data_IF_340963651386
#
_entry.id   IF_340963651386
#
_cell.length_a   1.000
_cell.length_b   1.000
_cell.length_c   1.000
_cell.angle_alpha   90.00
_cell.angle_beta   90.00
_cell.angle_gamma   90.00
#
_symmetry.space_group_name_H-M   'P 1'
#
loop_
_entity.id
_entity.type
_entity.pdbx_description
1 polymer ?
#
# COMPACT_ATOMS: atom_id res chain seq x y z
N UNK A 1 14.93 12.43 1.41
CA UNK A 1 13.43 12.18 1.58
C UNK A 1 12.95 11.07 0.61
N UNK A 2 11.81 10.20 0.74
CA UNK A 2 11.16 9.77 -0.21
C UNK A 2 9.74 9.43 0.16
N UNK A 3 8.52 10.07 -0.52
CA UNK A 3 6.84 9.41 -0.31
C UNK A 3 6.69 8.54 -1.18
N UNK A 4 6.21 7.53 -0.65
CA UNK A 4 5.09 6.77 -1.08
C UNK A 4 3.83 6.44 0.00
N UNK A 5 2.74 5.97 -0.05
CA UNK A 5 1.74 4.21 -0.20
C UNK A 5 0.60 5.08 -0.47
N UNK A 6 0.29 3.71 -1.90
CA UNK A 6 -0.61 3.41 -2.49
C UNK A 6 -0.94 2.22 -2.41
N UNK A 7 -1.26 1.57 -1.37
CA UNK A 7 -1.84 0.24 -1.62
C UNK A 7 -2.79 -0.16 -0.95
N UNK A 8 -3.94 -1.43 -0.93
CA UNK A 8 -3.62 -3.17 -0.53
C UNK A 8 -4.15 -3.42 -1.80
N UNK A 9 -4.16 -4.57 -2.64
CA UNK A 9 -4.97 -5.31 -3.35
C UNK A 9 -5.21 -6.33 -2.12
N UNK A 10 -6.81 -6.86 -2.72
CA UNK A 10 -7.40 -7.85 -2.23
C UNK A 10 -7.07 -8.95 -2.89
N UNK A 11 -5.79 -9.63 -2.83
CA UNK A 11 -6.17 -11.29 -3.31
C UNK A 11 -7.47 -11.87 -3.01
N UNK A 12 -8.67 -12.19 -3.83
CA UNK A 12 -9.69 -12.57 -3.41
C UNK A 12 -9.45 -13.51 -2.33
N UNK A 13 -10.20 -12.97 -0.74
CA UNK A 13 -10.77 -13.63 0.63
C UNK A 13 -12.06 -13.28 0.58
N UNK A 14 -13.09 -13.38 -0.25
CA UNK A 14 -14.40 -13.88 -0.20
C UNK A 14 -14.38 -15.44 0.39
N UNK A 15 -13.13 -15.42 1.61
CA UNK A 15 -13.63 -16.93 2.24
C UNK A 15 -15.27 -16.19 2.93
N UNK A 16 -15.95 -17.29 2.33
CA UNK A 16 -17.51 -17.34 2.72
C UNK A 16 -18.06 -17.02 4.00
N UNK A 17 -18.58 -15.54 4.22
CA UNK A 17 -19.49 -15.14 5.09
C UNK A 17 -20.05 -16.43 5.02
N UNK A 18 -20.29 -17.36 6.03
CA UNK A 18 -21.46 -18.39 7.02
C UNK A 18 -22.42 -17.25 6.54
N UNK A 19 -23.77 -17.60 5.84
CA UNK A 19 -25.30 -17.11 6.53
C UNK A 19 -25.68 -17.56 7.72
N UNK A 20 -26.03 -16.32 8.28
CA UNK A 20 -27.01 -16.99 9.30
C UNK A 20 -28.31 -17.20 8.70
N UNK A 21 -29.10 -18.26 9.31
CA UNK A 21 -29.76 -19.23 8.74
C UNK A 21 -30.98 -18.36 8.59
N UNK A 22 -31.78 -18.14 7.32
CA UNK A 22 -33.09 -17.82 7.31
C UNK A 22 -33.55 -18.37 6.14
N UNK A 23 -34.38 -18.99 5.97
CA UNK A 23 -35.17 -19.96 5.08
C UNK A 23 -35.12 -19.76 3.63
N UNK A 24 -35.51 -20.87 2.68
CA UNK A 24 -35.53 -21.04 1.16
C UNK A 24 -36.67 -20.14 0.66
N UNK A 25 -35.87 -18.89 0.01
CA UNK A 25 -36.83 -19.13 -1.02
C UNK A 25 -35.51 -18.77 -2.61
N UNK A 26 -35.89 -19.09 -3.99
CA UNK A 26 -35.60 -19.54 -5.22
C UNK A 26 -35.40 -18.49 -5.41
N UNK A 27 -34.44 -18.04 -5.63
CA UNK A 27 -33.24 -17.20 -7.00
C UNK A 27 -32.22 -17.39 -7.26
N UNK A 28 -31.91 -17.46 -8.72
CA UNK A 28 -30.39 -17.41 -9.13
C UNK A 28 -30.49 -16.25 -9.71
N UNK A 29 -29.54 -15.39 -8.23
CA UNK A 29 -28.90 -14.19 -9.26
C UNK A 29 -27.69 -14.29 -9.10
N UNK A 30 -26.92 -13.89 -10.37
CA UNK A 30 -25.66 -14.05 -11.03
C UNK A 30 -25.39 -12.22 -9.86
N UNK A 31 -24.31 -12.44 -9.23
CA UNK A 31 -24.01 -11.23 -8.59
C UNK A 31 -23.24 -10.85 -9.39
N UNK A 32 -23.41 -9.88 -10.47
CA UNK A 32 -22.37 -9.20 -11.22
C UNK A 32 -21.64 -8.19 -9.74
N UNK A 33 -20.38 -8.35 -9.51
CA UNK A 33 -20.08 -7.49 -8.34
C UNK A 33 -19.26 -6.12 -9.19
N UNK A 34 -20.55 -5.40 -9.59
CA UNK A 34 -20.57 -4.01 -10.04
C UNK A 34 -19.70 -3.11 -8.56
N UNK A 35 -18.43 -3.09 -8.36
CA UNK A 35 -17.60 -2.11 -7.71
C UNK A 35 -18.48 -1.03 -7.88
N UNK A 36 -19.49 0.00 -7.27
CA UNK A 36 -19.96 1.02 -7.44
C UNK A 36 -18.45 1.94 -6.87
N UNK A 37 -17.70 2.58 -7.72
CA UNK A 37 -16.93 3.60 -6.74
C UNK A 37 -17.36 4.44 -5.53
N UNK A 38 -16.84 3.84 -4.82
CA UNK A 38 -16.78 4.54 -3.37
C UNK A 38 -17.03 5.94 -3.15
N UNK A 39 -18.38 6.59 -2.49
CA UNK A 39 -18.99 7.79 -2.85
C UNK A 39 -17.86 9.12 -2.59
N UNK A 40 -17.10 8.55 -1.39
CA UNK A 40 -15.95 9.58 -1.16
C UNK A 40 -14.41 9.68 -2.11
N UNK A 41 -14.49 8.32 -2.94
CA UNK A 41 -13.55 8.53 -4.40
C UNK A 41 -14.31 8.17 -5.18
N UNK A 42 -15.28 9.14 -6.17
CA UNK A 42 -15.62 8.92 -7.48
C UNK A 42 -14.23 8.62 -8.50
N UNK A 43 -13.47 9.76 -8.01
CA UNK A 43 -12.53 9.73 -9.49
C UNK A 43 -11.45 8.13 -9.68
N UNK A 44 -11.20 7.64 -8.26
CA UNK A 44 -9.96 6.63 -8.60
C UNK A 44 -10.74 5.33 -7.63
N UNK A 45 -10.70 4.91 -8.28
CA UNK A 45 -11.03 2.77 -7.87
C UNK A 45 -9.52 2.04 -7.69
N UNK A 46 -10.22 0.94 -6.73
CA UNK A 46 -8.96 0.39 -6.30
C UNK A 46 -8.13 -0.94 -7.39
N UNK A 47 -8.96 -1.02 -8.29
CA UNK A 47 -8.60 -1.81 -9.30
C UNK A 47 -7.37 -1.05 -10.46
N UNK A 48 -8.07 0.14 -10.54
CA UNK A 48 -6.95 0.94 -11.77
C UNK A 48 -5.83 1.42 -11.18
N UNK A 49 -6.15 1.75 -9.52
CA UNK A 49 -4.75 1.92 -8.89
C UNK A 49 -3.99 1.45 -8.73
N UNK A 50 -4.18 -0.11 -8.31
CA UNK A 50 -3.47 -1.48 -8.17
C UNK A 50 -2.87 -1.80 -9.59
N UNK A 51 -3.72 -1.19 -10.81
CA UNK A 51 -2.98 -1.79 -12.43
C UNK A 51 -2.00 -0.51 -12.58
N UNK A 52 -1.93 0.56 -12.40
CA UNK A 52 -0.81 2.03 -12.41
C UNK A 52 0.48 1.26 -11.66
N UNK A 53 0.08 0.69 -10.55
CA UNK A 53 1.39 0.60 -9.84
C UNK A 53 2.10 -1.25 -9.82
N UNK A 54 1.38 -1.92 -9.94
CA UNK A 54 1.79 -2.69 -10.06
C UNK A 54 2.12 -3.32 -11.48
N UNK A 55 2.04 -2.88 -12.39
CA UNK A 55 2.41 -3.13 -13.73
C UNK A 55 2.94 -1.88 -14.21
N UNK A 56 4.04 -0.85 -13.41
CA UNK A 56 4.51 0.27 -13.60
C UNK A 56 4.04 0.60 -15.33
N UNK A 57 2.71 1.11 -15.06
CA UNK A 57 1.77 1.96 -16.11
C UNK A 57 1.94 3.01 -16.42
N UNK A 58 3.04 4.19 -16.43
CA UNK A 58 3.16 4.95 -16.84
C UNK A 58 2.64 5.56 -17.74
N UNK A 59 1.67 5.66 -18.49
CA UNK A 59 0.72 5.42 -19.64
C UNK A 59 -0.88 5.96 -19.01
N UNK A 60 -1.04 4.95 -17.96
CA UNK A 60 -1.71 5.28 -17.45
C UNK A 60 -2.17 6.47 -15.98
N UNK A 61 -1.16 6.30 -15.97
CA UNK A 61 -0.46 7.31 -14.15
C UNK A 61 -0.62 8.93 -15.42
N UNK A 62 -0.03 9.10 -16.23
CA UNK A 62 -0.09 10.28 -17.40
C UNK A 62 -1.79 10.51 -17.55
N UNK A 63 -2.67 9.52 -17.41
CA UNK A 63 -4.13 9.88 -17.63
C UNK A 63 -4.61 10.64 -16.30
N UNK A 64 -3.98 10.68 -15.13
CA UNK A 64 -3.72 10.99 -13.64
C UNK A 64 -3.29 12.27 -13.64
N UNK A 65 -2.74 12.61 -14.38
CA UNK A 65 -1.65 14.09 -14.31
C UNK A 65 -0.36 13.26 -13.67
N UNK A 66 -0.24 12.57 -13.80
CA UNK A 66 1.10 11.93 -13.08
C UNK A 66 0.56 11.61 -11.58
N UNK A 67 1.90 11.98 -10.99
CA UNK A 67 2.14 11.59 -9.67
C UNK A 67 0.78 12.52 -8.31
N UNK A 68 1.05 13.64 -9.17
CA UNK A 68 0.18 15.14 -8.95
C UNK A 68 -1.57 14.99 -8.45
N UNK A 69 -1.89 14.65 -10.29
CA UNK A 69 -3.31 14.50 -10.19
C UNK A 69 -3.73 13.25 -9.50
N UNK A 70 -3.12 11.66 -9.43
CA UNK A 70 -3.29 10.93 -8.94
C UNK A 70 -3.48 11.04 -7.17
N UNK A 71 -2.82 11.76 -6.68
CA UNK A 71 -2.65 12.42 -5.32
C UNK A 71 -4.09 12.97 -4.91
N UNK A 72 -4.32 14.09 -6.01
CA UNK A 72 -5.19 15.23 -5.81
C UNK A 72 -6.52 14.35 -5.50
N UNK A 73 -6.49 13.62 -6.90
CA UNK A 73 -7.81 12.38 -6.89
C UNK A 73 -7.89 11.03 -5.86
N UNK A 74 -7.12 11.62 -5.34
CA UNK A 74 -7.29 10.76 -3.83
C UNK A 74 -7.39 11.40 -2.30
N UNK A 75 -7.71 12.81 -2.42
CA UNK A 75 -7.99 13.98 -1.48
C UNK A 75 -6.74 13.55 -0.77
N UNK A 76 -5.58 13.58 -1.26
CA UNK A 76 -4.26 13.47 -0.77
C UNK A 76 -3.18 14.74 -1.03
N UNK A 77 -2.92 15.64 -0.05
CA UNK A 77 -1.74 16.74 -0.43
C UNK A 77 -0.58 16.28 -0.22
N UNK A 78 0.25 16.40 -1.11
CA UNK A 78 1.77 16.24 -1.25
C UNK A 78 2.52 16.53 -0.36
N UNK A 79 2.43 17.57 0.51
CA UNK A 79 3.36 18.01 1.78
C UNK A 79 2.77 17.60 2.66
N UNK A 80 1.39 17.86 2.79
CA UNK A 80 0.77 17.76 4.46
C UNK A 80 0.04 16.53 4.70
N UNK A 81 -0.09 15.43 3.88
CA UNK A 81 -0.93 14.16 3.69
C UNK A 81 -2.45 13.99 3.66
N UNK A 82 -2.68 13.31 4.46
CA UNK A 82 -4.17 13.18 4.41
C UNK A 82 -4.64 13.64 5.74
N UNK A 83 -5.97 14.01 6.34
CA UNK A 83 -6.39 14.48 7.45
C UNK A 83 -6.23 13.52 8.98
N UNK A 84 -6.39 12.01 8.11
CA UNK A 84 -5.56 11.31 9.45
C UNK A 84 -6.27 10.96 10.58
N UNK A 85 -7.53 12.11 10.42
CA UNK A 85 -8.64 11.93 11.77
C UNK A 85 -9.30 10.34 11.80
N UNK A 86 -10.24 9.95 12.38
CA UNK A 86 -10.79 8.48 12.44
C UNK A 86 -11.47 8.05 11.80
N UNK A 87 -12.66 9.32 10.90
CA UNK A 87 -13.53 9.11 9.97
C UNK A 87 -12.54 8.84 8.60
N UNK A 88 -11.97 9.58 8.22
CA UNK A 88 -11.05 9.70 7.15
C UNK A 88 -10.21 7.96 6.68
N UNK A 89 -9.46 8.02 8.40
CA UNK A 89 -8.84 6.62 8.35
C UNK A 89 -9.90 5.43 7.57
N UNK A 90 -11.02 5.44 8.18
CA UNK A 90 -12.16 4.35 8.31
C UNK A 90 -12.84 4.60 6.53
N UNK A 91 -12.95 5.73 6.22
CA UNK A 91 -13.57 6.00 4.53
C UNK A 91 -12.61 5.02 3.73
N UNK A 92 -11.65 5.56 4.07
CA UNK A 92 -9.94 4.94 3.00
C UNK A 92 -10.26 3.47 3.27
N UNK A 93 -10.11 2.95 4.99
CA UNK A 93 -10.16 1.54 4.88
C UNK A 93 -11.40 1.02 4.22
N UNK A 94 -12.40 1.32 4.37
CA UNK A 94 -13.53 0.94 3.46
C UNK A 94 -13.84 1.34 1.71
N UNK A 95 -12.86 1.96 1.51
CA UNK A 95 -12.69 2.01 0.16
C UNK A 95 -11.60 1.10 -0.81
N UNK A 96 -10.42 0.98 -0.32
CA UNK A 96 -9.20 0.29 -0.57
C UNK A 96 -9.29 -0.90 0.45
N UNK A 97 -9.63 -1.17 1.27
CA UNK A 97 -9.24 -2.62 1.88
C UNK A 97 -7.70 -1.74 3.34
N UNK A 98 -8.03 -2.10 3.88
CA UNK A 98 -6.50 -2.52 5.08
C UNK A 98 -5.21 -2.97 4.69
N UNK A 99 -4.21 -2.14 4.86
CA UNK A 99 -3.05 -2.93 4.74
C UNK A 99 -2.42 -4.34 5.85
N UNK A 100 -2.03 -5.57 5.15
CA UNK A 100 -1.48 -6.42 5.32
C UNK A 100 -0.53 -6.96 5.31
N UNK A 101 0.49 -6.43 6.02
CA UNK A 101 2.04 -6.07 6.17
C UNK A 101 2.26 -7.89 6.35
N UNK A 102 2.96 -8.88 5.34
CA UNK A 102 3.63 -9.95 6.64
C UNK A 102 4.86 -9.53 6.43
N UNK A 103 6.02 -9.81 7.07
CA UNK A 103 7.46 -9.55 7.55
C UNK A 103 8.28 -10.93 6.54
N UNK A 104 8.78 -11.19 6.18
CA UNK A 104 9.61 -12.14 5.88
C UNK A 104 9.69 -13.04 7.17
N UNK A 105 9.62 -14.16 7.16
CA UNK A 105 10.80 -14.58 8.20
C UNK A 105 12.21 -14.16 8.35
N UNK A 106 12.84 -13.67 9.09
CA UNK A 106 14.22 -13.23 9.45
C UNK A 106 14.96 -15.06 8.64
N UNK A 107 15.84 -14.75 7.93
CA UNK A 107 17.15 -15.72 7.36
C UNK A 107 17.49 -16.15 9.09
N UNK A 108 16.80 -16.88 9.68
CA UNK A 108 17.50 -18.27 10.92
C UNK A 108 17.91 -19.52 10.02
N UNK A 109 19.03 -19.33 9.81
CA UNK A 109 19.62 -20.45 9.27
C UNK A 109 19.29 -21.76 10.07
N UNK A 110 18.28 -22.91 10.08
CA UNK A 110 18.27 -23.85 10.71
C UNK A 110 17.71 -24.15 12.11
N UNK A 111 16.60 -24.75 12.53
CA UNK A 111 16.15 -24.81 14.04
C UNK A 111 14.80 -23.84 14.82
N UNK A 112 13.73 -23.67 14.71
CA UNK A 112 12.97 -24.44 15.70
C UNK A 112 11.67 -24.03 15.37
N UNK A 113 10.65 -25.25 15.36
CA UNK A 113 9.57 -25.63 14.82
C UNK A 113 8.21 -24.66 16.06
N UNK A 114 9.41 -24.02 17.00
CA UNK A 114 8.65 -23.10 18.33
C UNK A 114 7.92 -22.09 18.31
N UNK A 115 8.51 -21.15 17.20
CA UNK A 115 8.15 -20.14 16.89
C UNK A 115 7.39 -19.69 16.27
N UNK A 116 5.92 -20.58 16.14
CA UNK A 116 5.17 -19.76 15.31
C UNK A 116 3.75 -19.59 16.16
N UNK A 117 3.77 -19.35 17.27
CA UNK A 117 3.08 -18.81 18.57
C UNK A 117 3.40 -17.40 18.44
N UNK A 118 4.76 -17.37 18.55
CA UNK A 118 4.94 -15.45 19.32
C UNK A 118 4.92 -14.37 18.19
N UNK A 119 5.23 -14.88 16.88
CA UNK A 119 5.05 -13.97 15.74
C UNK A 119 3.74 -12.96 15.29
N UNK A 120 2.74 -13.88 15.69
CA UNK A 120 1.05 -12.47 16.12
C UNK A 120 1.31 -11.35 16.81
N UNK A 121 2.43 -10.75 17.70
CA UNK A 121 2.56 -9.75 18.52
C UNK A 121 3.98 -9.06 18.37
N UNK A 122 4.35 -9.35 17.30
CA UNK A 122 5.93 -9.26 16.60
C UNK A 122 6.42 -8.62 15.70
N UNK A 123 5.13 -8.16 15.03
CA UNK A 123 5.47 -7.59 13.91
C UNK A 123 5.03 -6.28 13.47
N UNK A 124 4.27 -5.70 14.54
CA UNK A 124 3.70 -4.26 14.43
C UNK A 124 5.14 -3.07 14.17
N UNK A 125 5.42 -2.94 13.42
CA UNK A 125 6.34 -1.78 12.62
C UNK A 125 6.11 -0.83 13.04
N UNK A 126 6.46 0.36 13.42
CA UNK A 126 6.06 2.14 13.14
C UNK A 126 6.59 2.31 11.72
N UNK A 127 5.59 3.17 11.00
CA UNK A 127 6.33 3.61 10.22
C UNK A 127 5.66 5.44 10.35
N UNK A 128 7.02 6.34 9.99
CA UNK A 128 6.70 7.34 9.70
C UNK A 128 5.87 7.68 8.81
N UNK A 129 4.83 8.52 9.11
CA UNK A 129 3.92 9.24 7.88
C UNK A 129 3.79 10.52 8.49
N UNK A 130 3.34 11.17 7.45
CA UNK A 130 2.84 12.83 7.11
C UNK A 130 1.34 12.71 7.05
N UNK A 131 0.58 13.39 8.33
CA UNK A 131 -0.75 13.65 8.19
C UNK A 131 -0.88 14.81 8.97
N UNK A 132 -2.12 15.71 8.37
CA UNK A 132 -2.41 17.15 9.08
C UNK A 132 -1.42 17.85 9.05
N UNK A 133 -0.52 17.99 7.82
CA UNK A 133 1.14 18.62 8.23
C UNK A 133 2.10 18.19 9.35
N UNK A 134 1.62 16.79 9.76
CA UNK A 134 2.39 16.73 11.23
C UNK A 134 3.67 15.08 10.48
N UNK A 135 4.08 14.85 10.87
CA UNK A 135 5.41 14.20 11.00
C UNK A 135 4.90 13.48 12.36
N UNK A 136 4.29 11.92 12.20
CA UNK A 136 4.01 11.09 13.03
C UNK A 136 4.11 9.51 13.51
N UNK A 137 4.20 8.88 13.72
CA UNK A 137 4.29 7.30 13.60
C UNK A 137 3.35 6.75 13.82
N UNK A 138 2.60 5.85 13.31
CA UNK A 138 1.55 5.19 13.07
C UNK A 138 2.16 3.23 13.21
N UNK A 139 0.90 2.76 13.01
CA UNK A 139 1.17 1.28 12.97
C UNK A 139 1.69 0.71 11.70
N UNK A 140 1.94 -0.02 11.08
CA UNK A 140 2.08 -0.57 9.33
C UNK A 140 0.80 -0.93 9.36
N UNK A 141 -0.15 -1.66 10.00
CA UNK A 141 -1.14 -2.36 9.63
C UNK A 141 -2.55 -0.77 9.88
N UNK A 142 -2.06 1.05 10.43
CA UNK A 142 -2.86 1.70 10.19
C UNK A 142 -2.58 2.49 8.98
N UNK A 143 -1.42 1.96 8.21
CA UNK A 143 -1.45 2.68 6.75
C UNK A 143 -2.41 2.57 5.76
N UNK A 144 -2.56 3.82 5.17
CA UNK A 144 -4.32 3.42 4.40
C UNK A 144 -3.93 4.71 3.12
N UNK A 145 -4.54 4.17 1.77
CA UNK A 145 -4.24 4.90 0.38
C UNK A 145 -4.43 5.89 0.97
N UNK A 146 -3.15 6.94 -0.04
CA UNK A 146 -2.95 8.39 0.17
C UNK A 146 -2.02 8.73 1.61
N UNK A 147 -1.56 7.86 2.20
CA UNK A 147 -0.86 8.34 2.95
C UNK A 147 0.84 8.41 2.62
N UNK A 148 1.58 9.52 2.87
CA UNK A 148 2.24 10.19 2.74
C UNK A 148 3.87 9.30 3.87
N UNK A 149 4.33 8.53 3.07
CA UNK A 149 5.06 7.53 3.81
C UNK A 149 6.65 8.29 3.89
N UNK A 150 7.35 8.44 5.46
CA UNK A 150 8.30 8.97 5.25
C UNK A 150 9.75 7.77 5.19
N UNK A 151 10.43 7.42 4.32
CA UNK A 151 11.37 6.66 3.97
C UNK A 151 12.77 6.79 4.27
N UNK A 152 13.88 5.95 4.88
CA UNK A 152 14.74 6.62 5.12
C UNK A 152 16.12 5.34 4.70
N UNK A 153 17.25 5.23 4.87
CA UNK A 153 17.96 4.42 4.26
C UNK A 153 18.11 2.95 5.78
N UNK A 154 17.41 1.86 5.07
CA UNK A 154 17.86 0.49 5.43
C UNK A 154 16.09 0.62 5.92
N UNK A 155 15.21 1.21 5.86
CA UNK A 155 14.16 0.95 5.43
C UNK A 155 13.62 -0.33 4.29
N UNK A 156 12.15 -0.99 5.05
CA UNK A 156 11.48 -1.91 4.06
C UNK A 156 10.34 -1.04 4.09
N UNK A 157 9.82 -1.08 2.23
CA UNK A 157 8.69 -0.19 2.04
C UNK A 157 8.06 -1.56 2.51
N UNK A 158 6.37 -0.39 2.97
CA UNK A 158 5.81 -0.83 3.97
C UNK A 158 4.40 -1.37 3.02
N UNK A 159 3.90 -0.84 1.85
CA UNK A 159 3.12 -0.97 0.87
C UNK A 159 3.55 -0.80 -0.55
N UNK A 160 2.98 -0.89 -1.43
CA UNK A 160 3.21 -0.60 -2.87
C UNK A 160 2.96 1.11 -2.85
N UNK A 161 3.84 1.56 -4.11
CA UNK A 161 3.03 3.22 -3.99
C UNK A 161 3.95 3.95 -5.00
N UNK A 162 3.78 5.52 -4.75
CA UNK A 162 4.44 6.42 -6.01
C UNK A 162 5.28 7.33 -5.47
N UNK A 163 6.88 7.65 -5.96
CA UNK A 163 7.38 7.96 -5.17
C UNK A 163 6.64 9.42 -5.74
N UNK A 164 7.03 10.31 -4.50
CA UNK A 164 6.52 11.78 -4.50
C UNK A 164 7.92 13.27 -4.53
N UNK A 165 8.69 13.06 -3.81
CA UNK A 165 10.25 13.79 -3.79
C UNK A 165 11.36 13.13 -2.98
N UNK A 166 12.21 13.48 -3.48
CA UNK A 166 13.32 12.74 -3.03
C UNK A 166 14.89 13.25 -3.86
N UNK A 167 15.84 12.88 -2.92
CA UNK A 167 17.55 12.74 -3.73
C UNK A 167 17.56 11.05 -3.82
N UNK A 168 17.68 10.70 -5.51
CA UNK A 168 18.30 9.43 -5.69
C UNK A 168 18.03 8.48 -4.52
N UNK A 169 17.05 7.97 -4.55
CA UNK A 169 15.93 7.04 -3.95
C UNK A 169 16.64 5.68 -4.74
N UNK A 170 17.31 4.86 -4.32
CA UNK A 170 17.79 3.57 -4.71
C UNK A 170 16.57 2.49 -3.81
N UNK A 171 16.60 1.31 -4.77
CA UNK A 171 15.73 0.48 -4.30
C UNK A 171 16.46 -0.66 -4.46
N UNK A 172 16.16 -2.05 -3.78
CA UNK A 172 16.69 -3.59 -3.70
C UNK A 172 15.65 -4.12 -4.07
N UNK A 173 15.42 -4.59 -5.67
CA UNK A 173 14.20 -5.11 -6.17
C UNK A 173 14.90 -6.71 -6.14
N UNK A 174 16.38 -7.14 -5.30
CA UNK A 174 16.60 -8.55 -6.09
C UNK A 174 15.13 -8.97 -5.16
N UNK A 175 14.62 -8.55 -3.95
CA UNK A 175 13.74 -10.11 -3.48
C UNK A 175 12.76 -10.19 -4.27
N UNK A 176 12.12 -9.43 -5.55
CA UNK A 176 11.04 -9.72 -6.29
C UNK A 176 12.19 -10.31 -7.65
N UNK A 177 13.46 -10.06 -7.67
CA UNK A 177 13.22 -10.50 -9.35
C UNK A 177 14.26 -11.39 -9.85
N UNK A 178 15.21 -11.51 -8.69
CA UNK A 178 16.04 -12.34 -8.31
C UNK A 178 17.72 -12.02 -8.80
N UNK A 179 17.56 -10.67 -9.45
CA UNK A 179 18.65 -10.02 -9.88
C UNK A 179 19.22 -8.83 -9.22
N UNK A 180 20.75 -8.70 -8.81
CA UNK A 180 20.99 -7.84 -7.66
C UNK A 180 21.28 -6.65 -7.87
N UNK A 181 20.63 -5.67 -9.22
CA UNK A 181 20.94 -4.35 -9.42
C UNK A 181 20.20 -3.79 -8.43
N UNK A 182 20.58 -2.54 -8.00
CA UNK A 182 19.61 -1.67 -7.57
C UNK A 182 18.58 -0.26 -8.61
N UNK A 183 17.57 0.12 -8.41
CA UNK A 183 17.02 0.20 -9.12
C UNK A 183 16.75 2.01 -8.55
N UNK A 184 17.08 2.61 -9.48
CA UNK A 184 16.97 4.04 -9.13
C UNK A 184 15.40 4.64 -9.40
N UNK A 185 14.29 4.72 -8.28
CA UNK A 185 13.33 5.59 -8.42
C UNK A 185 13.18 7.31 -8.33
N UNK A 186 12.40 7.88 -9.36
CA UNK A 186 12.14 8.85 -9.97
C UNK A 186 10.93 9.09 -10.49
N UNK A 187 10.82 10.83 -10.48
CA UNK A 187 9.21 11.24 -10.25
C UNK A 187 8.86 11.11 -12.19
N UNK A 188 10.02 10.87 -12.92
CA UNK A 188 9.28 10.81 -14.21
C UNK A 188 9.70 9.81 -15.29
N UNK A 189 10.87 8.80 -14.88
CA UNK A 189 11.24 7.44 -15.70
C UNK A 189 10.54 6.07 -14.65
N UNK A 190 10.80 6.10 -13.29
CA UNK A 190 10.40 5.08 -12.37
C UNK A 190 9.47 5.35 -11.45
N UNK A 191 8.13 6.43 -11.10
CA UNK A 191 8.31 6.71 -9.47
C UNK A 191 7.10 5.67 -9.16
N UNK A 192 8.16 3.63 -9.06
CA UNK A 192 7.03 3.02 -8.48
C UNK A 192 7.47 2.25 -7.63
N UNK A 193 7.20 1.93 -6.31
CA UNK A 193 8.03 1.85 -5.24
C UNK A 193 6.67 0.18 -5.01
N UNK A 194 7.34 -0.84 -4.71
CA UNK A 194 6.77 -2.15 -3.88
C UNK A 194 7.37 -2.18 -2.57
N UNK A 195 6.25 -2.45 -2.28
CA UNK A 195 6.10 -3.64 -0.71
C UNK A 195 7.16 -4.59 -0.33
N UNK A 196 7.80 -4.62 0.63
CA UNK A 196 8.85 -5.61 0.51
C UNK A 196 10.21 -5.47 -0.06
N UNK A 197 10.19 -4.06 -0.79
CA UNK A 197 11.90 -3.56 -1.13
C UNK A 197 12.80 -2.97 -0.25
N UNK A 198 13.66 -2.91 -0.07
CA UNK A 198 14.50 -2.33 0.98
C UNK A 198 15.01 -1.17 0.19
N UNK A 199 15.31 0.01 0.96
CA UNK A 199 16.34 1.54 0.87
C UNK A 199 17.71 0.68 1.33
N UNK A 200 18.57 0.31 0.13
CA UNK A 200 19.76 0.46 0.62
C UNK A 200 20.78 1.43 1.33
N UNK A 201 21.78 0.95 2.09
CA UNK A 201 22.57 1.96 2.41
C UNK A 201 23.69 1.74 1.29
N UNK A 202 23.76 3.44 1.26
CA UNK A 202 25.05 3.59 -0.30
C UNK A 202 25.98 3.48 0.57
N UNK A 203 26.82 2.58 0.45
CA UNK A 203 28.58 2.31 1.08
C UNK A 203 29.35 3.47 -0.34
#
# INVERSE_FOLDING_TARGET
>A
MAFAAIYCSRAFSTLLKKPRKKSPVSSTRVVIDVFEPHPCFPKIDQSVLAGIVKQKNLDQLGKYDGVEGLACGLETNLESGISGDAEDVSRRSEAFGSNTYRRPPAKSLWQNRQFVKLSKVSNNIQVDVVRNGRRQQVSIFEIVVGDVVCLKIGDQVPADGLFIDGHSLLVDESSMTGESDHVEVDLTQNPFLFSGTKVPEID
#
